data_IF_074774588563
#
_entry.id   IF_074774588563
#
_cell.length_a   1.000
_cell.length_b   1.000
_cell.length_c   1.000
_cell.angle_alpha   90.00
_cell.angle_beta   90.00
_cell.angle_gamma   90.00
#
_symmetry.space_group_name_H-M   'P 1'
#
loop_
_entity.id
_entity.type
_entity.pdbx_description
1 polymer ?
#
# COMPACT_ATOMS: atom_id res chain seq x y z
N UNK A 1 -1.02 6.85 20.39
CA UNK A 1 -2.32 6.60 19.09
C UNK A 1 -3.13 5.36 19.64
N UNK A 2 -4.43 5.17 18.84
CA UNK A 2 -5.64 4.08 19.20
C UNK A 2 -5.40 3.48 17.87
N UNK A 3 -4.25 1.99 17.90
CA UNK A 3 -4.08 1.44 17.17
C UNK A 3 -5.62 0.44 16.78
N UNK A 4 -6.54 0.05 18.17
CA UNK A 4 -7.71 -0.69 17.30
C UNK A 4 -8.75 -0.03 16.74
N UNK A 5 -8.75 1.36 16.70
CA UNK A 5 -9.38 2.02 15.96
C UNK A 5 -8.71 2.39 14.89
N UNK A 6 -7.75 2.86 14.73
CA UNK A 6 -7.29 2.88 13.55
C UNK A 6 -7.35 1.15 12.93
N UNK A 7 -7.09 0.13 13.06
CA UNK A 7 -6.93 -1.31 12.78
C UNK A 7 -8.79 -0.91 11.90
N UNK A 8 -10.01 -1.01 13.00
CA UNK A 8 -10.88 -0.79 12.52
C UNK A 8 -11.56 -0.25 11.09
N UNK A 9 -10.65 1.14 11.36
CA UNK A 9 -10.91 2.04 10.25
C UNK A 9 -10.03 1.74 8.95
N UNK A 10 -8.80 1.37 8.98
CA UNK A 10 -8.31 0.83 7.80
C UNK A 10 -9.35 -1.07 6.88
N UNK A 11 -9.75 -1.47 8.06
CA UNK A 11 -10.82 -2.80 7.50
C UNK A 11 -11.86 -1.64 6.42
N UNK A 12 -12.51 -0.82 7.09
CA UNK A 12 -13.89 -0.56 6.42
C UNK A 12 -13.30 0.24 5.40
N UNK A 13 -11.61 0.46 4.75
CA UNK A 13 -11.72 0.78 3.71
C UNK A 13 -11.62 2.66 3.69
N UNK A 14 -10.94 3.31 4.76
CA UNK A 14 -11.09 4.57 5.11
C UNK A 14 -9.61 5.06 4.01
N UNK A 15 -9.70 5.60 3.39
CA UNK A 15 -8.61 6.25 2.52
C UNK A 15 -7.56 6.95 3.88
N UNK A 16 -7.90 7.76 4.49
CA UNK A 16 -6.98 8.64 5.21
C UNK A 16 -6.59 7.59 6.31
N UNK A 17 -7.49 6.64 6.79
CA UNK A 17 -6.70 5.66 7.92
C UNK A 17 -5.66 4.88 6.93
N UNK A 18 -5.33 4.31 6.01
CA UNK A 18 -4.39 3.61 5.44
C UNK A 18 -3.70 4.76 5.02
N UNK A 19 -3.58 5.68 4.55
CA UNK A 19 -2.48 6.76 4.43
C UNK A 19 -1.71 6.78 6.27
N UNK A 20 -2.44 7.17 6.99
CA UNK A 20 -1.73 6.92 8.53
C UNK A 20 -1.30 5.80 8.94
N UNK A 21 -1.99 4.54 8.35
CA UNK A 21 -1.07 3.54 8.63
C UNK A 21 -0.01 2.86 8.04
N UNK A 22 0.01 3.47 6.33
CA UNK A 22 1.39 3.23 5.94
C UNK A 22 2.60 4.34 6.38
N UNK A 23 1.84 5.97 6.76
CA UNK A 23 2.85 6.61 7.58
C UNK A 23 3.58 6.04 8.94
N UNK A 24 2.66 5.10 9.57
CA UNK A 24 3.29 4.82 10.82
C UNK A 24 3.68 3.58 10.16
N UNK A 25 3.95 2.62 9.70
CA UNK A 25 4.94 1.29 9.13
C UNK A 25 5.87 1.61 8.57
N UNK A 26 5.82 2.81 7.43
CA UNK A 26 7.28 3.17 6.94
C UNK A 26 7.73 4.25 8.06
N UNK A 27 7.56 4.57 9.34
CA UNK A 27 8.42 5.06 9.86
C UNK A 27 9.58 4.73 10.78
N UNK A 28 10.77 5.58 10.79
CA UNK A 28 11.96 5.09 10.95
C UNK A 28 11.86 5.33 12.95
N UNK A 29 10.80 5.96 13.28
CA UNK A 29 11.22 6.56 14.43
C UNK A 29 10.54 4.99 15.32
N UNK A 30 11.54 5.17 16.87
CA UNK A 30 11.75 3.90 17.36
C UNK A 30 10.16 3.76 18.02
N UNK A 31 9.56 4.73 18.56
CA UNK A 31 8.37 5.27 19.20
C UNK A 31 7.50 5.10 18.67
N UNK A 32 7.33 4.78 17.11
CA UNK A 32 6.37 4.11 16.47
C UNK A 32 6.15 2.69 16.10
N UNK A 33 7.80 2.21 15.84
CA UNK A 33 7.71 0.36 15.86
C UNK A 33 6.84 -0.37 16.28
N UNK A 34 6.48 -0.61 17.92
CA UNK A 34 5.81 -1.12 18.40
C UNK A 34 4.08 -1.08 18.21
N UNK A 35 3.75 0.21 17.78
CA UNK A 35 2.01 0.12 17.14
C UNK A 35 2.48 -0.29 15.91
N UNK A 36 3.11 0.72 14.68
CA UNK A 36 3.41 -0.76 13.65
C UNK A 36 3.31 -2.13 13.58
N UNK A 37 3.79 -2.92 14.66
CA UNK A 37 3.58 -4.49 14.71
C UNK A 37 2.54 -4.51 15.25
N UNK A 38 2.29 -4.66 16.46
CA UNK A 38 0.30 -3.96 16.65
C UNK A 38 -0.59 -4.20 15.86
N UNK A 39 -0.55 -3.03 14.55
CA UNK A 39 -1.03 -2.88 13.91
C UNK A 39 -1.70 -3.92 12.78
N UNK A 40 -0.09 -4.52 12.64
CA UNK A 40 0.02 -5.52 11.44
C UNK A 40 -0.64 -6.55 12.11
N UNK A 41 -0.30 -7.10 13.11
CA UNK A 41 -0.99 -8.06 13.62
C UNK A 41 -2.79 -8.07 13.91
N UNK A 42 -3.10 -6.81 14.09
CA UNK A 42 -4.19 -7.03 14.01
C UNK A 42 -5.13 -6.67 12.42
N UNK A 43 -4.36 -6.45 11.41
CA UNK A 43 -4.46 -6.54 10.29
C UNK A 43 -4.47 -8.09 9.36
N UNK A 44 -3.19 -8.80 10.32
CA UNK A 44 -3.10 -10.11 9.22
C UNK A 44 -4.39 -11.33 9.11
N UNK A 45 -4.93 -11.11 10.03
CA UNK A 45 -6.19 -12.54 10.05
C UNK A 45 -6.73 -12.04 8.85
N UNK A 46 -6.93 -10.72 8.39
CA UNK A 46 -8.18 -10.33 7.43
C UNK A 46 -6.66 -10.08 5.64
N UNK A 47 -5.90 -10.68 5.64
CA UNK A 47 -4.96 -10.53 3.93
C UNK A 47 -5.52 -11.56 3.69
N UNK A 48 -4.58 -11.66 2.48
CA UNK A 48 -4.10 -12.86 1.61
C UNK A 48 -5.52 -13.26 0.66
N UNK A 49 -6.47 -12.53 0.76
CA UNK A 49 -7.45 -12.61 -0.25
C UNK A 49 -7.47 -12.10 -2.00
N UNK A 50 -6.69 -11.26 -1.68
CA UNK A 50 -6.14 -9.86 -2.77
C UNK A 50 -5.34 -10.79 -3.93
N UNK A 51 -5.67 -10.66 -5.11
CA UNK A 51 -4.54 -11.29 -6.02
C UNK A 51 -3.34 -10.01 -6.26
N UNK A 52 -2.28 -10.57 -6.35
CA UNK A 52 -0.76 -9.74 -6.42
C UNK A 52 -0.39 -9.90 -7.33
N UNK A 53 -0.40 -9.28 -8.05
CA UNK A 53 0.62 -9.17 -9.82
C UNK A 53 1.76 -8.37 -10.02
N UNK A 54 2.78 -8.95 -10.23
CA UNK A 54 3.86 -7.92 -10.71
C UNK A 54 4.36 -7.72 -12.21
N UNK A 55 4.24 -6.57 -12.08
CA UNK A 55 4.15 -5.62 -13.36
C UNK A 55 5.88 -5.28 -13.77
N UNK A 56 6.70 -5.43 -14.35
CA UNK A 56 8.06 -4.90 -14.98
C UNK A 56 8.09 -4.61 -16.42
N UNK A 57 9.48 -4.27 -16.39
CA UNK A 57 9.95 -3.66 -18.62
C UNK A 57 10.70 -2.63 -18.63
N UNK A 58 11.47 -2.82 -19.41
CA UNK A 58 12.68 -1.40 -19.36
C UNK A 58 11.58 -0.12 -19.64
N UNK A 59 12.88 0.68 -19.19
CA UNK A 59 12.20 2.44 -19.10
C UNK A 59 11.91 2.62 -20.64
N UNK A 60 10.18 3.28 -20.99
CA UNK A 60 9.78 3.54 -21.97
C UNK A 60 8.78 2.25 -22.69
N UNK A 61 8.74 1.44 -22.11
CA UNK A 61 8.26 0.15 -22.74
C UNK A 61 6.46 0.47 -22.20
N UNK A 62 5.68 1.30 -22.21
CA UNK A 62 4.33 1.82 -21.66
C UNK A 62 4.22 0.89 -20.68
N UNK A 63 4.80 0.80 -19.44
CA UNK A 63 4.40 -0.08 -17.90
C UNK A 63 3.35 1.14 -17.53
N UNK A 64 3.30 2.35 -17.32
CA UNK A 64 2.27 2.95 -16.75
C UNK A 64 0.86 2.83 -17.66
N UNK A 65 0.82 3.09 -18.76
CA UNK A 65 0.09 3.20 -19.67
C UNK A 65 -0.97 1.87 -19.57
N UNK A 66 -0.02 0.30 -19.73
CA UNK A 66 -1.31 -0.52 -19.22
C UNK A 66 -1.33 -0.56 -17.73
N UNK A 67 -0.90 -0.08 -17.12
CA UNK A 67 -1.29 0.11 -15.76
C UNK A 67 -2.55 0.58 -15.24
N UNK A 68 -2.43 2.00 -16.17
CA UNK A 68 -3.61 2.45 -15.89
C UNK A 68 -4.91 2.12 -16.40
N UNK A 69 -4.57 1.52 -17.57
CA UNK A 69 -5.72 0.85 -18.61
C UNK A 69 -6.05 -0.16 -17.95
N UNK A 70 -5.47 -1.37 -16.89
CA UNK A 70 -6.07 -2.36 -16.24
C UNK A 70 -6.40 -1.90 -15.26
N UNK A 71 -5.97 -0.90 -14.62
CA UNK A 71 -6.55 -0.38 -13.64
C UNK A 71 -8.08 -0.31 -13.29
N UNK A 72 -8.43 0.93 -14.97
CA UNK A 72 -9.71 1.56 -14.98
C UNK A 72 -10.66 -0.09 -15.42
N UNK A 73 -10.10 -0.94 -15.89
CA UNK A 73 -10.87 -1.86 -16.30
C UNK A 73 -10.84 -3.03 -15.35
N UNK A 74 -10.22 -3.37 -14.54
CA UNK A 74 -10.20 -3.62 -13.44
C UNK A 74 -12.01 -3.10 -12.02
N UNK A 75 -12.18 -1.70 -12.11
CA UNK A 75 -12.51 -0.92 -11.45
C UNK A 75 -13.74 -1.15 -12.01
N UNK A 76 -14.22 -0.84 -13.30
CA UNK A 76 -15.73 -1.20 -14.33
C UNK A 76 -15.92 -2.68 -14.04
N UNK A 77 -15.07 -3.66 -14.00
CA UNK A 77 -15.56 -5.14 -13.80
C UNK A 77 -16.12 -5.13 -11.58
N UNK A 78 -15.66 -3.85 -10.76
CA UNK A 78 -16.33 -3.76 -9.92
C UNK A 78 -15.21 -4.45 -8.52
N UNK A 79 -13.74 -4.40 -9.50
CA UNK A 79 -12.97 -4.47 -8.68
C UNK A 79 -12.16 -3.19 -7.85
N UNK A 80 -11.67 -3.59 -6.59
CA UNK A 80 -10.81 -2.71 -5.74
C UNK A 80 -9.43 -2.48 -6.01
N UNK A 81 -8.74 -1.72 -7.13
CA UNK A 81 -7.23 -1.89 -7.25
C UNK A 81 -6.05 -0.59 -6.29
N UNK A 82 -5.35 -1.51 -5.97
CA UNK A 82 -4.36 -0.45 -5.69
C UNK A 82 -2.99 -1.08 -6.59
N UNK A 83 -1.84 0.38 -6.58
CA UNK A 83 -0.71 -0.17 -7.12
C UNK A 83 0.19 0.53 -6.07
N UNK A 84 1.36 -0.11 -5.66
CA UNK A 84 2.49 -0.31 -5.34
C UNK A 84 4.02 -0.18 -5.96
N UNK A 85 4.08 1.53 -6.24
CA UNK A 85 5.27 1.32 -7.03
C UNK A 85 6.44 1.12 -6.21
N UNK A 86 7.56 -0.01 -6.66
CA UNK A 86 8.69 -0.53 -6.14
C UNK A 86 9.57 0.50 -6.63
N UNK A 87 10.38 1.18 -6.46
CA UNK A 87 11.38 1.83 -7.04
C UNK A 87 12.82 1.79 -6.24
N UNK A 88 14.06 0.79 -6.34
CA UNK A 88 15.04 0.62 -5.94
C UNK A 88 16.23 1.56 -5.87
N UNK A 89 15.95 2.69 -6.52
CA UNK A 89 16.82 3.80 -6.54
C UNK A 89 16.60 5.04 -5.46
N UNK A 90 15.48 4.31 -4.60
CA UNK A 90 15.08 5.70 -3.12
C UNK A 90 16.17 5.44 -2.16
N UNK A 91 16.84 4.14 -2.74
CA UNK A 91 17.99 4.39 -1.32
C UNK A 91 19.06 5.34 -1.36
N UNK A 92 19.65 5.70 -2.78
CA UNK A 92 20.58 6.75 -3.67
C UNK A 92 20.02 8.19 -3.28
N UNK A 93 18.92 8.35 -4.00
CA UNK A 93 18.56 9.83 -3.68
C UNK A 93 17.69 10.88 -2.86
N UNK A 94 17.69 9.57 -1.69
CA UNK A 94 16.66 10.62 -0.55
C UNK A 94 15.07 10.32 -0.73
N UNK A 95 14.56 9.47 -1.57
CA UNK A 95 13.28 9.51 -1.85
C UNK A 95 12.76 9.78 -3.49
N UNK A 96 11.80 9.34 -4.02
CA UNK A 96 11.34 9.78 -5.11
C UNK A 96 9.79 9.70 -5.18
N UNK A 97 9.28 11.08 -5.33
CA UNK A 97 7.79 11.32 -5.50
C UNK A 97 6.76 10.02 -5.39
#
# INVERSE_FOLDING_TARGET
MDVQALAVAVRSGDRAAIGRALTLVESTRDDHAAAAQELLAQLLPFTGSAQRIGITGVPGAGKSTLIDFLGHHLIEQGHRVAVLAVDPSSSISGGSI
#
